data_IF_595349428855
#
_entry.id   IF_595349428855
#
_cell.length_a   1.000
_cell.length_b   1.000
_cell.length_c   1.000
_cell.angle_alpha   90.00
_cell.angle_beta   90.00
_cell.angle_gamma   90.00
#
_symmetry.space_group_name_H-M   'P 1'
#
loop_
_entity.id
_entity.type
_entity.pdbx_description
1 polymer ?
#
# COMPACT_ATOMS: atom_id res chain seq x y z
N UNK A 1 16.57 12.97 23.65
CA UNK A 1 16.31 12.81 22.18
C UNK A 1 15.97 11.41 21.69
N UNK A 2 14.73 11.23 20.80
CA UNK A 2 14.69 9.71 20.03
C UNK A 2 14.99 9.70 18.78
N UNK A 3 14.72 8.81 17.84
CA UNK A 3 14.55 8.42 16.37
C UNK A 3 13.50 9.24 15.23
N UNK A 4 12.52 10.26 15.96
CA UNK A 4 11.59 10.99 15.24
C UNK A 4 12.23 12.46 15.78
N UNK A 5 13.38 12.70 16.59
CA UNK A 5 13.81 14.25 16.56
C UNK A 5 13.65 15.40 15.77
N UNK A 6 14.16 14.63 14.42
CA UNK A 6 14.45 15.30 12.90
C UNK A 6 12.99 15.03 12.22
N UNK A 7 11.83 14.70 12.33
CA UNK A 7 11.16 14.33 12.19
C UNK A 7 10.16 15.98 12.59
N UNK A 8 10.48 15.88 14.23
CA UNK A 8 10.08 16.44 15.26
C UNK A 8 10.54 18.13 14.90
N UNK A 9 11.72 18.42 14.27
CA UNK A 9 12.36 19.72 13.40
C UNK A 9 10.98 20.09 12.52
N UNK A 10 10.22 19.30 11.65
CA UNK A 10 9.99 19.86 10.67
C UNK A 10 8.07 19.95 10.56
N UNK A 11 8.02 18.74 11.60
CA UNK A 11 6.30 18.88 11.96
C UNK A 11 6.12 19.63 13.03
N UNK A 12 6.84 19.70 14.08
CA UNK A 12 6.42 20.20 15.42
C UNK A 12 6.30 18.91 16.88
N UNK A 13 5.68 19.48 17.69
CA UNK A 13 5.97 18.43 19.05
C UNK A 13 4.25 17.85 18.72
N UNK A 14 3.20 19.27 18.58
CA UNK A 14 1.82 18.42 18.61
C UNK A 14 1.53 17.09 17.42
N UNK A 15 2.20 17.82 16.29
CA UNK A 15 2.22 16.72 14.86
C UNK A 15 2.54 15.50 15.08
N UNK A 16 3.52 15.33 16.13
CA UNK A 16 4.42 13.79 16.30
C UNK A 16 3.84 13.45 17.76
N UNK A 17 2.69 14.18 18.53
CA UNK A 17 1.61 13.38 19.70
C UNK A 17 0.65 12.94 18.77
N UNK A 18 0.32 13.92 17.65
CA UNK A 18 -0.71 13.27 16.97
C UNK A 18 -0.45 12.41 16.38
N UNK A 19 0.44 12.14 15.69
CA UNK A 19 1.14 10.33 15.03
C UNK A 19 0.81 9.25 15.45
N UNK A 20 1.77 9.55 16.71
CA UNK A 20 1.79 8.53 17.97
C UNK A 20 0.79 8.23 18.65
N UNK A 21 -0.47 8.80 18.52
CA UNK A 21 -2.20 8.41 18.89
C UNK A 21 -2.72 7.96 17.69
N UNK A 22 -2.03 8.11 16.43
CA UNK A 22 -2.70 7.59 14.90
C UNK A 22 -2.79 6.31 14.46
N UNK A 23 -3.87 5.46 14.21
CA UNK A 23 -3.84 4.29 13.53
C UNK A 23 -4.37 3.95 12.12
N UNK A 24 -3.31 3.53 11.74
CA UNK A 24 -3.55 3.45 10.16
C UNK A 24 -3.38 2.18 9.97
N UNK A 25 -4.54 1.68 9.09
CA UNK A 25 -4.44 0.44 8.42
C UNK A 25 -4.09 -0.05 6.78
N UNK A 26 -3.01 -0.87 6.52
CA UNK A 26 -2.74 -0.82 5.40
C UNK A 26 -3.04 -2.12 4.37
N UNK A 27 -4.25 -2.07 3.35
CA UNK A 27 -4.36 -3.52 2.49
C UNK A 27 -3.43 -3.37 1.57
N UNK A 28 -2.42 -4.36 1.38
CA UNK A 28 -2.11 -5.07 0.40
C UNK A 28 0.03 -4.44 1.40
N UNK A 29 0.59 -5.36 1.64
CA UNK A 29 1.93 -5.16 1.77
C UNK A 29 3.33 -5.83 1.02
N UNK A 30 3.08 -5.17 -0.41
CA UNK A 30 3.43 -5.19 -1.76
C UNK A 30 4.74 -4.18 -1.86
N UNK A 31 4.81 -4.13 -3.16
CA UNK A 31 5.99 -3.33 -3.41
C UNK A 31 5.48 -1.94 -2.74
N UNK A 32 4.26 -1.44 -3.16
CA UNK A 32 3.84 -0.51 -3.03
C UNK A 32 4.05 0.19 -1.27
N UNK A 33 2.85 -0.66 -0.67
CA UNK A 33 2.43 -0.87 0.64
C UNK A 33 3.51 -1.08 1.78
N UNK A 34 4.30 -2.05 1.34
CA UNK A 34 5.80 -1.75 2.30
C UNK A 34 6.31 -0.86 2.31
N UNK A 35 6.54 0.29 1.61
CA UNK A 35 7.21 1.23 1.45
C UNK A 35 6.42 2.43 1.80
N UNK A 36 4.78 2.30 1.73
CA UNK A 36 4.12 3.04 3.06
C UNK A 36 4.32 2.33 4.29
N UNK A 37 4.54 1.58 4.90
CA UNK A 37 4.77 1.08 6.10
C UNK A 37 5.51 1.45 6.71
N UNK A 38 7.00 1.24 6.27
CA UNK A 38 8.36 1.59 6.09
C UNK A 38 8.41 3.07 6.74
N UNK A 39 8.01 3.84 5.93
CA UNK A 39 7.77 5.18 6.34
C UNK A 39 6.68 6.25 7.23
N UNK A 40 6.08 4.99 7.18
CA UNK A 40 4.80 5.78 8.46
C UNK A 40 5.58 5.02 9.80
N UNK A 41 6.45 3.40 9.99
CA UNK A 41 6.92 3.36 11.61
C UNK A 41 8.39 4.45 11.17
N UNK A 42 8.69 5.09 10.29
CA UNK A 42 9.78 5.97 10.25
C UNK A 42 9.46 7.35 10.58
N UNK A 43 8.18 8.03 10.77
CA UNK A 43 7.34 8.70 10.92
C UNK A 43 6.54 8.90 12.26
N UNK A 44 6.67 7.66 12.93
CA UNK A 44 6.44 7.44 14.61
C UNK A 44 5.18 7.54 14.81
N UNK A 45 4.58 7.02 13.52
CA UNK A 45 2.69 6.42 13.85
C UNK A 45 2.31 5.28 14.92
N UNK A 46 1.90 5.49 16.17
CA UNK A 46 1.69 4.72 16.99
C UNK A 46 0.96 3.46 16.57
N UNK A 47 0.27 3.03 15.47
CA UNK A 47 -0.27 1.61 15.44
C UNK A 47 -0.58 1.77 13.72
N UNK A 48 -0.24 0.25 13.83
CA UNK A 48 -0.34 0.59 11.95
C UNK A 48 -0.84 -1.21 12.29
N UNK A 49 -1.78 -1.30 11.51
CA UNK A 49 -2.61 -2.76 10.83
C UNK A 49 -2.26 -2.48 9.47
N UNK A 50 -1.96 -4.46 9.56
CA UNK A 50 -1.33 -5.17 8.47
C UNK A 50 -1.90 -6.01 7.60
N UNK A 51 -2.48 -5.89 5.89
CA UNK A 51 -3.37 -6.88 5.75
C UNK A 51 -3.31 -7.00 4.72
N UNK A 52 -2.71 -8.69 4.57
CA UNK A 52 -2.01 -9.13 3.02
C UNK A 52 -1.65 -10.95 3.59
N UNK A 53 -2.38 -11.27 2.38
CA UNK A 53 -2.66 -12.99 2.42
C UNK A 53 -1.19 -13.94 2.50
N UNK A 54 -0.36 -12.84 1.59
CA UNK A 54 0.51 -13.48 0.63
C UNK A 54 1.66 -13.91 1.40
N UNK A 55 2.94 -14.73 1.40
CA UNK A 55 4.12 -15.02 2.04
C UNK A 55 5.44 -14.42 0.63
N UNK A 56 6.48 -13.73 1.09
CA UNK A 56 7.26 -13.43 0.53
C UNK A 56 7.99 -14.43 -0.74
N UNK A 57 7.61 -14.39 -1.85
CA UNK A 57 8.47 -14.99 -2.88
C UNK A 57 9.58 -14.55 -3.66
N UNK A 58 10.41 -15.42 -3.70
CA UNK A 58 11.92 -15.49 -4.66
C UNK A 58 11.64 -13.64 -5.43
N UNK A 59 10.49 -14.06 -6.35
CA UNK A 59 10.52 -12.58 -7.29
C UNK A 59 9.91 -11.22 -6.46
N UNK A 60 9.82 -11.76 -5.12
CA UNK A 60 9.70 -9.93 -4.88
C UNK A 60 10.62 -9.25 -4.12
N UNK A 61 11.77 -9.84 -4.05
CA UNK A 61 13.05 -9.58 -4.12
C UNK A 61 13.44 -8.38 -4.89
N UNK A 62 12.85 -8.03 -5.82
CA UNK A 62 13.52 -6.96 -6.59
C UNK A 62 12.85 -5.73 -6.58
N UNK A 63 11.29 -5.33 -5.71
CA UNK A 63 11.33 -4.36 -5.21
C UNK A 63 10.42 -4.15 -4.26
N UNK A 64 10.32 -5.38 -3.55
CA UNK A 64 9.60 -5.56 -2.30
C UNK A 64 10.73 -5.17 -1.05
N UNK A 65 10.23 -4.30 -0.13
CA UNK A 65 11.25 -3.85 1.03
C UNK A 65 11.45 -4.71 2.07
N UNK A 66 10.54 -5.35 2.56
CA UNK A 66 10.24 -6.70 3.43
C UNK A 66 11.08 -7.83 3.11
N UNK A 67 11.64 -7.76 0.92
CA UNK A 67 11.57 -9.33 0.53
C UNK A 67 13.25 -9.40 0.63
N UNK A 68 13.26 -9.98 1.15
CA UNK A 68 15.16 -10.99 1.33
C UNK A 68 15.23 -12.46 0.89
N UNK A 69 16.50 -12.64 0.83
CA UNK A 69 16.52 -14.12 0.92
C UNK A 69 16.40 -15.07 2.30
N UNK A 70 16.45 -14.42 3.50
CA UNK A 70 15.96 -15.22 4.77
C UNK A 70 14.23 -14.81 5.23
N UNK A 71 14.18 -14.07 4.30
CA UNK A 71 12.61 -13.98 4.41
C UNK A 71 11.75 -14.68 3.44
N UNK A 72 12.00 -15.40 2.20
CA UNK A 72 11.51 -15.97 1.55
C UNK A 72 10.54 -17.36 2.29
N UNK A 73 9.17 -17.37 2.08
CA UNK A 73 8.10 -18.25 2.78
C UNK A 73 7.60 -18.16 3.93
N UNK A 74 8.02 -16.54 4.62
CA UNK A 74 7.17 -16.26 5.34
C UNK A 74 6.02 -15.07 5.46
N UNK A 75 4.97 -15.03 5.71
CA UNK A 75 4.07 -14.35 5.75
C UNK A 75 4.60 -12.37 5.44
N UNK A 76 3.85 -12.16 4.60
CA UNK A 76 4.48 -10.46 4.59
C UNK A 76 4.60 -9.42 5.66
N UNK A 77 3.20 -9.71 6.07
CA UNK A 77 2.48 -9.04 7.26
C UNK A 77 3.32 -9.61 8.39
N UNK A 78 3.50 -10.29 9.25
CA UNK A 78 4.87 -10.93 9.72
C UNK A 78 6.05 -10.07 10.17
N UNK A 79 6.92 -10.34 8.37
CA UNK A 79 7.93 -9.98 7.92
C UNK A 79 8.44 -8.23 8.57
N UNK A 80 6.64 -7.72 7.81
CA UNK A 80 6.57 -5.98 8.22
C UNK A 80 6.73 -5.54 9.43
N UNK A 81 5.73 -6.59 10.19
CA UNK A 81 5.70 -6.35 11.93
C UNK A 81 7.08 -6.20 12.44
N UNK A 82 7.84 -7.55 12.38
CA UNK A 82 9.12 -7.54 13.05
C UNK A 82 10.02 -5.97 12.15
N UNK A 83 9.71 -5.92 10.93
CA UNK A 83 10.62 -4.48 10.34
C UNK A 83 9.82 -3.47 11.33
N UNK A 84 9.05 -2.92 11.23
CA UNK A 84 8.06 -1.63 11.93
C UNK A 84 8.94 -1.52 13.21
N UNK A 85 9.01 -2.81 14.01
CA UNK A 85 9.24 -3.11 15.54
C UNK A 85 10.86 -3.05 15.83
N UNK A 86 11.32 -3.23 14.54
CA UNK A 86 13.06 -2.67 14.65
C UNK A 86 13.17 -1.36 14.36
N UNK A 87 12.62 -0.77 14.09
CA UNK A 87 12.06 0.64 13.81
C UNK A 87 11.80 1.82 14.94
N UNK A 88 10.71 1.24 14.64
CA UNK A 88 9.65 1.66 16.29
C UNK A 88 8.79 0.80 16.93
N UNK A 89 9.88 0.54 18.26
CA UNK A 89 9.43 -0.31 18.91
C UNK A 89 8.13 -0.68 19.89
N UNK A 90 7.75 0.92 20.16
CA UNK A 90 6.39 1.45 20.51
C UNK A 90 5.31 1.56 19.94
N UNK A 91 5.19 1.20 18.75
CA UNK A 91 4.14 1.07 17.67
C UNK A 91 3.55 0.15 18.15
N UNK A 92 2.03 -0.25 18.00
CA UNK A 92 1.34 -1.02 17.65
C UNK A 92 1.13 -2.28 16.83
N UNK A 93 1.28 -3.21 16.00
CA UNK A 93 1.54 -3.70 15.14
C UNK A 93 0.29 -4.78 15.01
N UNK A 94 -0.48 -4.80 14.36
CA UNK A 94 -1.66 -5.67 14.31
C UNK A 94 -1.44 -6.50 12.78
N UNK A 95 -1.08 -7.64 12.70
CA UNK A 95 -1.32 -8.64 11.61
C UNK A 95 -2.41 -9.33 11.31
N UNK A 96 -2.89 -9.19 9.97
CA UNK A 96 -3.81 -9.35 9.80
C UNK A 96 -3.54 -10.96 7.82
N UNK A 97 -3.35 -12.13 8.04
CA UNK A 97 -2.86 -13.15 7.12
C UNK A 97 -4.24 -13.59 6.50
N UNK A 98 -5.03 -12.70 5.92
CA UNK A 98 -6.17 -12.63 4.85
C UNK A 98 -6.22 -11.93 3.85
N UNK A 99 -6.67 -12.76 2.20
CA UNK A 99 -7.02 -11.70 1.49
C UNK A 99 -8.37 -11.22 1.86
N UNK A 100 -8.35 -8.96 1.92
CA UNK A 100 -9.26 -9.05 1.63
C UNK A 100 -10.24 -8.71 0.49
N UNK A 101 -11.67 -9.17 0.81
CA UNK A 101 -12.81 -9.35 -0.44
C UNK A 101 -14.05 -8.83 0.58
N UNK A 102 -14.99 -8.47 -0.59
CA UNK A 102 -16.70 -7.77 0.37
C UNK A 102 -16.90 -8.62 1.25
N UNK A 103 -17.07 -10.23 0.95
CA UNK A 103 -17.03 -11.22 1.83
C UNK A 103 -16.81 -11.14 3.23
N UNK A 104 -15.57 -10.54 3.79
CA UNK A 104 -14.77 -10.67 5.08
C UNK A 104 -14.35 -8.84 5.66
N UNK A 105 -15.43 -8.26 4.76
CA UNK A 105 -15.20 -6.54 5.16
C UNK A 105 -15.63 -6.63 6.32
N UNK A 106 -16.68 -7.63 6.98
CA UNK A 106 -17.18 -7.05 8.46
C UNK A 106 -16.27 -8.03 9.50
N UNK A 107 -14.94 -8.48 9.07
CA UNK A 107 -14.27 -8.92 9.99
C UNK A 107 -13.05 -7.28 10.62
N UNK A 108 -13.66 -6.54 9.96
CA UNK A 108 -12.74 -5.13 10.18
C UNK A 108 -13.41 -3.86 10.44
N UNK A 109 -13.18 -3.13 11.99
CA UNK A 109 -13.74 -2.03 12.08
C UNK A 109 -13.06 -0.72 11.33
N UNK A 110 -13.91 -0.59 10.46
CA UNK A 110 -13.07 0.71 9.72
C UNK A 110 -12.94 2.34 10.62
N UNK A 111 -14.28 2.38 11.71
CA UNK A 111 -14.36 2.97 12.59
C UNK A 111 -13.28 3.09 13.43
N UNK A 112 -12.38 2.60 13.76
CA UNK A 112 -10.76 2.41 14.86
C UNK A 112 -9.79 3.00 14.20
N UNK A 113 -9.77 3.13 12.60
CA UNK A 113 -8.79 3.73 11.40
C UNK A 113 -8.81 5.36 11.60
N UNK A 114 -7.92 6.44 11.81
CA UNK A 114 -7.76 7.44 11.11
C UNK A 114 -7.64 7.73 10.21
N UNK A 115 -6.52 6.20 9.63
CA UNK A 115 -6.48 6.67 8.03
C UNK A 115 -6.42 5.00 7.20
N UNK A 116 -6.89 5.53 6.20
CA UNK A 116 -6.37 3.57 5.05
C UNK A 116 -5.70 4.01 4.02
N UNK A 117 -5.03 3.05 4.13
CA UNK A 117 -4.29 2.86 2.92
C UNK A 117 -4.68 1.84 1.43
N UNK A 118 -4.74 1.85 0.37
CA UNK A 118 -5.16 0.96 -0.77
C UNK A 118 -4.24 0.67 -1.62
N UNK A 119 -3.29 -0.26 -1.41
CA UNK A 119 -2.50 -1.02 -1.77
C UNK A 119 -2.25 -1.78 -2.64
N UNK A 120 -3.72 -2.57 -2.62
CA UNK A 120 -4.13 -4.08 -2.92
C UNK A 120 -4.33 -4.24 -4.39
N UNK A 121 -4.13 -5.06 -5.21
CA UNK A 121 -4.06 -4.96 -7.05
C UNK A 121 -5.49 -5.55 -7.52
N UNK A 122 -6.19 -6.03 -6.36
CA UNK A 122 -7.92 -6.19 -6.87
C UNK A 122 -8.42 -5.12 -6.78
N UNK A 123 -9.29 -4.96 -8.12
CA UNK A 123 -10.46 -4.15 -8.39
C UNK A 123 -11.60 -4.39 -7.24
N UNK A 124 -11.85 -5.05 -7.00
CA UNK A 124 -13.20 -5.72 -6.35
C UNK A 124 -12.53 -4.76 -4.76
N UNK A 125 -11.96 -5.89 -4.25
CA UNK A 125 -11.39 -5.36 -3.05
C UNK A 125 -10.99 -3.77 -3.19
N UNK A 126 -10.30 -3.18 -4.01
CA UNK A 126 -10.23 -1.48 -3.93
C UNK A 126 -11.67 -0.71 -3.72
N UNK A 127 -12.47 -0.77 -4.35
CA UNK A 127 -13.81 -0.52 -4.64
C UNK A 127 -14.24 -0.76 -3.06
N UNK A 128 -14.53 -1.80 -2.73
CA UNK A 128 -15.16 -2.13 -1.66
C UNK A 128 -14.49 -1.51 0.17
N UNK A 129 -13.01 -1.35 0.03
CA UNK A 129 -12.13 -0.47 0.88
C UNK A 129 -12.52 1.00 0.81
N UNK A 130 -12.60 1.34 -0.49
CA UNK A 130 -13.27 2.85 -0.58
C UNK A 130 -14.55 2.80 0.20
N UNK A 131 -15.76 2.23 -0.51
CA UNK A 131 -16.98 2.17 0.42
C UNK A 131 -17.28 1.89 1.63
N UNK A 132 -16.50 0.95 2.30
CA UNK A 132 -15.90 0.74 3.76
C UNK A 132 -15.91 1.98 3.98
N UNK A 133 -14.67 2.96 3.79
CA UNK A 133 -14.40 4.20 4.12
C UNK A 133 -14.89 5.18 4.39
N UNK A 134 -15.26 5.40 3.13
CA UNK A 134 -16.36 6.24 3.03
C UNK A 134 -17.61 6.33 3.73
N UNK A 135 -18.12 5.29 4.05
CA UNK A 135 -19.10 4.98 4.93
C UNK A 135 -19.15 5.65 6.84
N UNK A 136 -17.50 4.83 6.74
CA UNK A 136 -17.02 5.25 8.11
C UNK A 136 -16.57 6.81 8.12
N UNK A 137 -16.69 7.54 6.99
CA UNK A 137 -15.79 8.61 7.08
C UNK A 137 -14.63 8.53 7.44
N UNK A 138 -13.73 7.61 7.42
CA UNK A 138 -12.13 7.67 7.16
C UNK A 138 -11.60 8.18 6.19
N UNK A 139 -10.73 8.59 6.25
CA UNK A 139 -10.05 9.18 5.17
C UNK A 139 -9.10 8.12 4.71
N UNK A 140 -8.82 8.08 3.19
CA UNK A 140 -8.67 6.54 2.06
C UNK A 140 -7.74 7.05 1.01
N UNK A 141 -6.48 6.96 0.88
CA UNK A 141 -5.47 7.04 -0.26
C UNK A 141 -5.44 6.05 -0.76
N UNK A 142 -5.60 5.70 -2.55
CA UNK A 142 -5.24 4.48 -3.19
C UNK A 142 -4.23 4.52 -3.88
N UNK A 143 -3.80 3.58 -4.52
CA UNK A 143 -2.42 3.45 -5.24
C UNK A 143 -3.21 2.50 -6.06
N UNK A 144 -3.03 3.52 -7.55
CA UNK A 144 -3.36 3.39 -8.74
C UNK A 144 -2.23 2.14 -9.86
N UNK A 145 -1.85 1.52 -10.46
CA UNK A 145 -1.08 0.79 -11.27
C UNK A 145 0.55 1.52 -11.15
N UNK A 146 1.12 1.11 -10.15
CA UNK A 146 2.66 0.77 -10.83
C UNK A 146 3.77 -0.02 -11.21
N UNK A 147 2.80 -1.31 -12.08
CA UNK A 147 3.60 -1.82 -12.98
C UNK A 147 4.10 -1.32 -13.62
N UNK A 148 4.70 -1.93 -15.17
CA UNK A 148 5.14 -1.59 -16.37
C UNK A 148 4.98 -0.24 -16.47
N UNK A 149 6.34 0.17 -15.52
CA UNK A 149 6.64 1.87 -15.68
C UNK A 149 7.91 1.83 -15.29
N UNK A 150 8.80 2.60 -15.80
CA UNK A 150 10.25 3.34 -15.24
C UNK A 150 10.18 4.68 -14.86
N UNK A 151 9.56 5.14 -15.27
CA UNK A 151 9.59 6.81 -14.56
C UNK A 151 8.88 6.76 -13.47
N UNK A 152 9.56 6.90 -12.26
CA UNK A 152 8.66 7.41 -11.01
C UNK A 152 8.33 8.78 -10.35
N UNK A 153 9.04 9.57 -11.38
CA UNK A 153 8.40 10.98 -11.28
C UNK A 153 7.52 11.88 -11.55
N UNK A 154 6.62 10.24 -13.00
CA UNK A 154 5.40 10.79 -13.49
C UNK A 154 4.52 10.78 -12.53
N UNK A 155 4.76 10.09 -11.21
CA UNK A 155 3.81 9.84 -10.24
C UNK A 155 2.74 11.05 -9.55
N UNK A 156 1.40 11.22 -9.60
CA UNK A 156 1.40 12.56 -8.79
C UNK A 156 0.30 12.21 -7.90
N UNK A 157 -0.37 12.58 -6.72
CA UNK A 157 -1.22 12.78 -6.33
C UNK A 157 -2.39 13.61 -6.85
N UNK A 158 -3.83 13.53 -6.51
CA UNK A 158 -4.62 13.43 -7.44
C UNK A 158 -6.28 13.26 -6.58
N UNK A 159 -7.54 13.86 -7.50
CA UNK A 159 -8.63 12.88 -7.23
C UNK A 159 -8.93 12.12 -8.10
N UNK A 160 -9.43 11.06 -8.09
CA UNK A 160 -9.44 9.55 -8.91
C UNK A 160 -10.16 10.44 -10.52
N UNK A 161 -11.23 11.75 -10.36
CA UNK A 161 -11.84 11.98 -11.45
C UNK A 161 -10.97 12.76 -12.20
N UNK A 162 -9.99 13.26 -11.40
CA UNK A 162 -9.15 14.40 -12.56
C UNK A 162 -7.55 13.28 -12.86
N UNK A 163 -7.71 11.98 -12.81
CA UNK A 163 -6.97 10.87 -13.34
C UNK A 163 -7.37 11.12 -14.85
N UNK A 164 -5.98 10.77 -15.68
CA UNK A 164 -5.74 10.53 -17.25
C UNK A 164 -4.66 9.14 -17.04
N UNK A 165 -4.59 8.72 -18.36
CA UNK A 165 -3.90 7.39 -19.11
C UNK A 165 -3.59 6.40 -18.44
N UNK A 166 -4.07 6.36 -17.03
CA UNK A 166 -3.99 5.29 -16.05
C UNK A 166 -5.09 4.06 -16.45
N UNK A 167 -4.53 2.93 -16.73
CA UNK A 167 -6.25 1.49 -17.17
C UNK A 167 -6.82 1.61 -16.32
N UNK A 168 -6.56 1.30 -15.09
CA UNK A 168 -6.94 1.04 -13.39
C UNK A 168 -7.41 2.04 -13.11
N UNK A 169 -6.89 3.25 -12.85
CA UNK A 169 -7.53 4.73 -12.74
C UNK A 169 -8.86 4.65 -13.78
N UNK A 170 -9.10 4.45 -14.71
CA UNK A 170 -10.57 4.26 -15.38
C UNK A 170 -11.64 3.35 -15.51
N UNK A 171 -10.83 2.32 -14.55
CA UNK A 171 -11.99 1.32 -14.20
C UNK A 171 -12.40 1.82 -12.94
N UNK A 172 -11.85 2.30 -11.95
CA UNK A 172 -11.87 2.85 -10.58
C UNK A 172 -13.00 4.16 -10.50
N UNK A 173 -12.81 4.95 -11.82
CA UNK A 173 -13.40 5.84 -12.22
C UNK A 173 -15.09 5.45 -12.52
N UNK A 174 -15.26 4.84 -13.35
CA UNK A 174 -16.37 3.94 -13.55
C UNK A 174 -17.10 3.31 -12.48
N UNK A 175 -16.31 2.74 -12.15
CA UNK A 175 -17.09 1.60 -10.75
C UNK A 175 -17.41 2.37 -9.59
N UNK A 176 -16.77 3.74 -9.16
CA UNK A 176 -17.21 4.67 -7.65
C UNK A 176 -18.21 5.36 -8.51
N UNK A 177 -18.37 5.84 -9.50
CA UNK A 177 -19.40 6.78 -10.51
C UNK A 177 -20.83 5.74 -9.75
N UNK A 178 -20.77 5.00 -10.19
CA UNK A 178 -22.23 4.14 -10.10
C UNK A 178 -22.33 3.85 -8.63
N UNK A 179 -21.75 4.01 -7.82
CA UNK A 179 -21.96 3.55 -6.51
C UNK A 179 -22.11 5.40 -5.31
N UNK A 180 -21.60 6.58 -6.33
CA UNK A 180 -22.15 7.66 -5.47
C UNK A 180 -20.94 8.22 -4.71
N UNK A 181 -19.91 7.30 -5.22
CA UNK A 181 -18.45 8.04 -4.52
C UNK A 181 -17.96 8.77 -5.30
N UNK A 182 -18.18 10.61 -4.19
CA UNK A 182 -17.74 12.32 -4.70
C UNK A 182 -16.00 11.91 -5.18
N UNK A 183 -15.47 11.41 -4.17
CA UNK A 183 -14.17 12.17 -3.87
C UNK A 183 -12.97 10.66 -4.14
N UNK A 184 -12.24 10.22 -4.21
CA UNK A 184 -11.15 9.83 -3.38
C UNK A 184 -9.82 10.14 -3.77
N UNK A 185 -8.65 10.39 -2.93
CA UNK A 185 -7.23 10.71 -3.49
C UNK A 185 -6.39 9.23 -3.83
N UNK A 186 -5.70 9.70 -4.74
CA UNK A 186 -5.43 9.01 -5.31
C UNK A 186 -3.50 9.09 -5.76
N UNK A 187 -2.97 8.10 -5.68
CA UNK A 187 -1.77 8.41 -6.82
C UNK A 187 -1.28 7.57 -7.68
N UNK A 188 -1.43 8.08 -8.62
CA UNK A 188 -1.09 7.78 -10.24
C UNK A 188 0.21 8.33 -11.32
N UNK A 189 0.68 6.76 -12.21
CA UNK A 189 1.48 7.67 -13.03
C UNK A 189 0.68 8.40 -14.06
N UNK A 190 1.22 9.73 -15.00
CA UNK A 190 1.20 9.85 -16.10
C UNK A 190 1.53 9.45 -17.29
N UNK A 191 2.75 7.83 -16.60
CA UNK A 191 3.19 7.45 -18.01
C UNK A 191 2.65 6.24 -18.52
N UNK A 192 2.53 6.21 -19.70
CA UNK A 192 1.94 5.43 -20.37
C UNK A 192 2.69 4.00 -20.00
N UNK A 193 1.96 2.99 -19.93
CA UNK A 193 2.17 1.33 -19.14
C UNK A 193 3.06 0.38 -20.86
N UNK A 194 4.37 0.22 -20.18
CA UNK A 194 5.17 -0.54 -20.90
C UNK A 194 4.08 -2.09 -21.35
N UNK A 195 4.60 -2.56 -22.84
CA UNK A 195 4.56 -3.51 -22.75
C UNK A 195 5.66 -4.53 -22.12
N UNK A 196 5.22 -5.80 -21.47
CA UNK A 196 5.81 -6.57 -20.80
C UNK A 196 6.82 -7.24 -22.28
N UNK A 197 7.79 -7.93 -22.05
CA UNK A 197 8.51 -8.43 -22.98
C UNK A 197 8.24 -9.72 -22.68
N UNK A 198 7.28 -10.77 -24.11
CA UNK A 198 7.10 -12.00 -22.97
C UNK A 198 8.62 -12.74 -23.49
N UNK A 199 8.89 -13.28 -22.27
CA UNK A 199 9.98 -14.51 -22.09
C UNK A 199 9.79 -15.90 -21.26
N UNK A 200 9.21 -16.58 -21.81
CA UNK A 200 9.06 -17.62 -21.18
C UNK A 200 10.08 -18.73 -20.15
N UNK A 201 11.32 -18.50 -19.89
CA UNK A 201 11.94 -19.00 -19.22
C UNK A 201 12.39 -17.95 -18.26
N UNK A 202 11.59 -16.98 -18.18
CA UNK A 202 11.69 -16.33 -17.04
C UNK A 202 10.24 -15.98 -16.14
N UNK A 203 9.11 -16.44 -17.13
CA UNK A 203 8.29 -16.08 -16.53
C UNK A 203 7.40 -17.18 -15.49
N UNK A 204 6.85 -16.56 -14.49
CA UNK A 204 6.03 -17.29 -13.25
C UNK A 204 4.90 -18.29 -14.02
N UNK A 205 4.88 -17.75 -15.05
CA UNK A 205 3.82 -18.64 -15.54
C UNK A 205 4.17 -20.47 -16.17
N UNK A 206 5.58 -20.28 -16.14
CA UNK A 206 5.85 -21.56 -17.05
C UNK A 206 7.16 -22.10 -15.53
N UNK A 207 7.59 -21.12 -15.18
CA UNK A 207 8.60 -21.27 -13.68
C UNK A 207 8.19 -20.56 -12.49
N UNK A 208 6.87 -21.61 -11.46
CA UNK A 208 6.30 -20.86 -10.44
C UNK A 208 7.61 -21.57 -9.74
N UNK A 209 7.88 -20.12 -8.82
CA UNK A 209 8.44 -20.30 -7.42
C UNK A 209 7.92 -19.88 -6.31
N UNK A 210 6.34 -19.73 -6.40
CA UNK A 210 6.02 -19.92 -4.99
C UNK A 210 6.16 -20.86 -3.61
N UNK A 211 6.10 -20.38 -2.68
CA UNK A 211 6.29 -21.04 -1.48
C UNK A 211 5.50 -21.85 -1.63
N UNK A 212 5.72 -22.96 -0.70
CA UNK A 212 4.38 -24.27 -0.51
C UNK A 212 3.68 -23.81 0.20
N UNK A 213 2.53 -23.84 -0.26
CA UNK A 213 1.01 -23.54 0.93
C UNK A 213 0.48 -22.27 0.76
N UNK A 214 1.38 -21.73 -0.62
CA UNK A 214 0.48 -20.00 -0.99
C UNK A 214 -0.85 -20.63 -1.81
N UNK A 215 -2.25 -19.77 -1.08
CA UNK A 215 -3.23 -20.37 -1.76
C UNK A 215 -3.57 -19.61 -3.04
N UNK A 216 -2.81 -18.35 -3.56
CA UNK A 216 -3.25 -17.95 -4.56
C UNK A 216 -1.73 -17.99 -5.22
N UNK A 217 -1.88 -18.12 -6.87
CA UNK A 217 -0.54 -18.50 -7.40
C UNK A 217 -0.33 -17.25 -8.40
N UNK A 218 0.80 -17.06 -8.66
CA UNK A 218 1.28 -15.87 -9.72
C UNK A 218 0.14 -16.36 -11.29
N UNK A 219 0.46 -17.26 -11.36
CA UNK A 219 -0.46 -18.44 -12.37
C UNK A 219 -1.79 -17.79 -12.79
N UNK A 220 -2.25 -17.51 -11.48
CA UNK A 220 -3.81 -17.45 -11.14
C UNK A 220 -4.16 -16.16 -12.10
N UNK A 221 -3.37 -15.42 -12.51
CA UNK A 221 -3.09 -13.99 -12.46
C UNK A 221 -3.64 -13.88 -14.12
N UNK A 222 -4.20 -13.09 -14.92
CA UNK A 222 -4.59 -12.95 -16.11
C UNK A 222 -3.17 -12.19 -16.77
N UNK A 223 -2.39 -11.57 -16.50
CA UNK A 223 -1.33 -11.06 -16.65
C UNK A 223 0.06 -10.84 -15.10
N UNK A 224 1.31 -11.16 -15.67
CA UNK A 224 1.88 -10.67 -14.52
C UNK A 224 2.96 -9.53 -15.17
N UNK A 225 2.23 -8.17 -14.38
CA UNK A 225 3.27 -6.39 -14.45
C UNK A 225 4.73 -7.04 -14.53
N UNK A 226 5.21 -6.16 -15.27
CA UNK A 226 7.17 -6.28 -15.20
C UNK A 226 7.24 -4.73 -14.15
N UNK A 227 8.20 -5.11 -13.26
CA UNK A 227 8.55 -4.01 -12.15
C UNK A 227 9.70 -4.19 -11.95
N UNK A 228 10.14 -2.54 -11.17
CA UNK A 228 11.36 -2.52 -10.76
C UNK A 228 11.59 -1.43 -9.53
N UNK A 229 12.74 -1.69 -8.74
CA UNK A 229 12.47 -1.30 -7.07
C UNK A 229 11.94 -0.15 -7.13
N UNK A 230 12.82 1.00 -8.07
CA UNK A 230 12.41 2.33 -7.69
C UNK A 230 10.74 3.17 -7.86
N UNK A 231 10.28 2.23 -8.76
CA UNK A 231 8.97 2.91 -9.18
C UNK A 231 7.98 2.46 -7.90
N UNK A 232 7.50 1.34 -7.59
CA UNK A 232 6.44 1.04 -6.66
C UNK A 232 7.11 1.79 -5.19
N UNK A 233 8.69 1.63 -4.61
CA UNK A 233 8.83 2.74 -3.74
C UNK A 233 8.56 3.74 -3.72
N UNK A 234 8.62 4.41 -4.51
CA UNK A 234 8.41 6.03 -4.60
C UNK A 234 6.86 6.13 -4.41
N UNK A 235 5.93 5.32 -5.16
CA UNK A 235 4.90 5.75 -4.92
C UNK A 235 4.13 5.34 -3.26
N UNK A 236 4.60 4.28 -2.72
CA UNK A 236 4.66 4.33 -1.12
C UNK A 236 5.06 5.43 -0.36
N UNK A 237 6.47 6.04 -0.63
CA UNK A 237 6.71 6.76 -0.07
C UNK A 237 6.09 8.51 -0.31
N UNK A 238 5.56 8.09 -1.80
CA UNK A 238 4.36 9.23 -2.06
C UNK A 238 2.89 8.83 -0.87
N UNK A 239 2.69 7.85 -0.60
CA UNK A 239 1.53 7.46 -0.28
C UNK A 239 1.43 8.13 1.41
N UNK A 240 2.57 7.50 1.90
CA UNK A 240 3.15 7.69 3.35
C UNK A 240 3.16 9.19 3.72
N UNK A 241 3.82 9.76 2.91
CA UNK A 241 3.68 11.28 3.07
C UNK A 241 2.89 12.14 2.59
N UNK A 242 1.25 11.65 2.18
CA UNK A 242 0.66 12.17 2.04
C UNK A 242 -0.42 11.75 3.38
N UNK A 243 -0.38 10.84 4.00
CA UNK A 243 -1.56 10.20 5.24
C UNK A 243 -0.58 11.37 6.12
N UNK A 244 0.76 11.09 6.49
CA UNK A 244 1.32 12.40 7.25
C UNK A 244 0.79 13.70 7.56
N UNK A 245 0.81 14.11 6.07
CA UNK A 245 0.51 15.75 5.91
C UNK A 245 -1.09 15.51 5.90
N UNK A 246 -1.97 14.78 5.81
CA UNK A 246 -3.58 14.81 6.39
C UNK A 246 -4.05 14.96 8.10
N UNK A 247 -2.76 13.72 8.57
CA UNK A 247 -3.24 13.33 9.88
C UNK A 247 -2.75 14.84 10.81
N UNK A 248 -1.91 15.49 10.06
CA UNK A 248 -1.05 16.89 10.70
C UNK A 248 -1.60 17.92 10.25
N UNK A 249 -2.30 18.09 9.40
CA UNK A 249 -2.79 19.26 8.46
C UNK A 249 -3.24 20.39 9.26
N UNK A 250 -3.91 20.01 10.20
CA UNK A 250 -4.60 21.13 11.44
C UNK A 250 -3.75 21.61 12.34
N UNK A 251 -2.25 21.36 11.97
CA UNK A 251 -1.43 21.22 13.32
C UNK A 251 0.04 21.99 12.81
N UNK A 252 -0.03 21.35 11.17
CA UNK A 252 1.50 22.51 10.91
C UNK A 252 1.33 23.72 10.35
N UNK A 253 1.95 24.49 10.84
CA UNK A 253 1.98 25.99 9.83
C UNK A 253 2.02 26.34 8.48
#
# INVERSE_FOLDING_TARGET
MDQFARTQLLLGVDSMERLKKSRVAVFGVGGVGGYSVEALARSGVGAIDLIDDDKVCLTNINRQIIADVKTIGKYKVDVAKDRILSINPRCKVTTHQCFYLPENAGDFDFSEYDYVIDAVDTVTAKINLVMQANECNVPVISSMGAGNKLDPTAFIVSDIYKTSVCPLAKVMRRELKKRNIKKLKVVYSKEQPLVPMEDESISCRSHCVCPPGAERKCTDRRAIPGSVAFVPSVVGLIIAGEVIKDLTKDIVR
#
